data_IF_881456461936
#
_entry.id   IF_881456461936
#
_cell.length_a   1.000
_cell.length_b   1.000
_cell.length_c   1.000
_cell.angle_alpha   90.00
_cell.angle_beta   90.00
_cell.angle_gamma   90.00
#
_symmetry.space_group_name_H-M   'P 1'
#
loop_
_entity.id
_entity.type
_entity.pdbx_description
1 polymer ?
#
# COMPACT_ATOMS: atom_id res chain seq x y z
N UNK A 1 23.79 -18.29 -11.74
CA UNK A 1 22.84 -20.09 -12.38
C UNK A 1 21.73 -19.71 -11.00
N UNK A 2 20.74 -19.83 -11.59
CA UNK A 2 19.38 -19.43 -12.01
C UNK A 2 18.47 -20.25 -10.30
N UNK A 3 18.37 -19.90 -9.47
CA UNK A 3 17.02 -20.61 -8.54
C UNK A 3 15.96 -20.45 -8.45
N UNK A 4 15.33 -21.71 -9.09
CA UNK A 4 14.12 -21.66 -9.72
C UNK A 4 12.92 -22.40 -8.34
N UNK A 5 12.24 -20.88 -7.56
CA UNK A 5 11.62 -21.99 -6.91
C UNK A 5 9.66 -22.44 -7.28
N UNK A 6 9.77 -23.53 -7.18
CA UNK A 6 8.29 -24.43 -8.09
C UNK A 6 7.61 -24.04 -6.61
N UNK A 7 6.30 -22.97 -6.71
CA UNK A 7 5.01 -22.89 -6.05
C UNK A 7 3.88 -23.61 -6.89
N UNK A 8 3.68 -24.95 -5.98
CA UNK A 8 2.34 -25.65 -6.11
C UNK A 8 1.15 -24.68 -5.71
N UNK A 9 0.57 -24.63 -6.17
CA UNK A 9 -0.82 -24.17 -5.99
C UNK A 9 -2.31 -24.86 -6.55
N UNK A 10 -2.88 -25.86 -6.11
CA UNK A 10 -4.34 -26.75 -6.32
C UNK A 10 -4.52 -26.54 -8.22
N UNK A 11 -4.39 -27.45 -8.62
CA UNK A 11 -4.45 -27.82 -10.34
C UNK A 11 -3.51 -27.37 -11.31
N UNK A 12 -2.95 -26.25 -11.23
CA UNK A 12 -2.07 -25.07 -12.09
C UNK A 12 -0.83 -24.81 -11.26
N UNK A 13 -0.15 -25.41 -11.69
CA UNK A 13 1.45 -25.47 -11.69
C UNK A 13 1.82 -23.94 -12.45
N UNK A 14 2.37 -23.43 -11.60
CA UNK A 14 3.09 -21.83 -11.50
C UNK A 14 4.40 -22.05 -12.01
N UNK A 15 5.35 -22.33 -12.50
CA UNK A 15 6.84 -21.68 -12.37
C UNK A 15 6.97 -20.52 -12.50
N UNK A 16 7.92 -19.58 -11.56
CA UNK A 16 8.34 -18.56 -11.12
C UNK A 16 9.93 -18.45 -11.42
N UNK A 17 10.50 -18.41 -12.35
CA UNK A 17 11.74 -18.25 -12.22
C UNK A 17 12.20 -16.33 -12.09
N UNK A 18 12.92 -16.45 -10.71
CA UNK A 18 13.47 -15.37 -10.51
C UNK A 18 15.06 -15.18 -10.78
N UNK A 19 15.20 -14.69 -12.29
CA UNK A 19 16.72 -13.65 -13.10
C UNK A 19 17.07 -12.61 -11.80
N UNK A 20 18.65 -13.32 -11.46
CA UNK A 20 19.43 -12.23 -10.33
C UNK A 20 20.29 -11.96 -11.29
N UNK A 21 21.17 -11.33 -10.81
CA UNK A 21 22.01 -10.32 -11.97
C UNK A 21 23.36 -11.22 -12.25
N UNK A 22 23.91 -10.42 -13.34
CA UNK A 22 25.52 -10.72 -13.43
C UNK A 22 26.09 -11.40 -13.19
N UNK A 23 26.85 -12.81 -13.72
CA UNK A 23 27.75 -13.55 -13.04
C UNK A 23 29.19 -12.77 -12.14
N UNK A 24 29.33 -11.55 -12.93
CA UNK A 24 30.99 -10.64 -12.48
C UNK A 24 30.75 -10.18 -10.73
N UNK A 25 29.41 -10.74 -10.33
CA UNK A 25 29.62 -10.18 -8.38
C UNK A 25 29.21 -11.52 -7.60
N UNK A 26 29.82 -12.15 -7.33
CA UNK A 26 29.67 -13.55 -6.13
C UNK A 26 31.01 -14.03 -5.78
N UNK A 27 31.56 -13.73 -4.30
CA UNK A 27 32.98 -14.68 -3.71
C UNK A 27 32.62 -15.73 -3.13
N UNK A 28 33.64 -16.79 -3.12
CA UNK A 28 33.99 -18.38 -3.07
C UNK A 28 33.24 -18.97 -1.65
N UNK A 29 32.03 -19.01 -1.41
CA UNK A 29 31.09 -20.01 -0.79
C UNK A 29 30.47 -20.52 -1.26
N UNK A 30 30.36 -21.86 -2.04
CA UNK A 30 29.54 -22.95 -1.93
C UNK A 30 27.76 -22.60 -2.54
N UNK A 31 27.63 -22.98 -3.38
CA UNK A 31 26.40 -24.10 -3.38
C UNK A 31 26.56 -24.94 -4.48
N UNK A 32 26.51 -26.14 -4.28
CA UNK A 32 26.54 -27.54 -4.32
C UNK A 32 25.10 -28.42 -3.70
N UNK A 33 23.78 -28.44 -4.49
CA UNK A 33 23.27 -29.31 -4.54
C UNK A 33 22.10 -28.99 -6.08
N UNK A 34 21.81 -30.51 -6.53
CA UNK A 34 21.10 -30.69 -8.14
C UNK A 34 19.84 -31.05 -7.56
N UNK A 35 18.79 -30.18 -7.75
CA UNK A 35 17.29 -30.67 -8.40
C UNK A 35 17.47 -30.55 -9.26
N UNK A 36 17.55 -31.69 -10.32
CA UNK A 36 16.79 -32.46 -11.79
C UNK A 36 16.14 -33.30 -11.48
N UNK A 37 14.38 -32.22 -11.79
CA UNK A 37 13.39 -32.74 -11.58
C UNK A 37 12.56 -32.73 -13.49
N UNK A 38 12.40 -33.96 -13.77
CA UNK A 38 11.69 -34.08 -15.00
C UNK A 38 10.29 -33.54 -15.28
N UNK A 39 9.56 -32.80 -15.15
CA UNK A 39 8.47 -32.68 -15.64
C UNK A 39 8.06 -32.68 -16.84
N UNK A 40 8.04 -34.14 -17.28
CA UNK A 40 7.18 -34.94 -18.73
C UNK A 40 5.55 -34.51 -18.66
N UNK A 41 5.50 -33.12 -19.41
CA UNK A 41 4.01 -33.19 -19.99
C UNK A 41 2.57 -32.35 -19.41
N UNK A 42 3.21 -31.03 -19.10
CA UNK A 42 2.39 -30.36 -19.00
C UNK A 42 3.42 -29.13 -19.67
N UNK A 43 2.32 -27.87 -20.38
CA UNK A 43 2.43 -26.81 -21.10
C UNK A 43 2.84 -25.37 -20.13
N UNK A 44 3.97 -25.78 -19.58
CA UNK A 44 4.52 -24.90 -18.37
C UNK A 44 5.27 -23.90 -19.33
N UNK A 45 4.57 -22.72 -19.42
CA UNK A 45 4.85 -21.32 -19.77
C UNK A 45 5.58 -21.22 -18.50
N UNK A 46 6.94 -21.08 -18.20
CA UNK A 46 7.89 -20.26 -17.27
C UNK A 46 7.44 -18.77 -17.87
N UNK A 47 6.73 -18.31 -17.22
CA UNK A 47 7.15 -16.36 -17.55
C UNK A 47 7.80 -16.35 -16.76
N UNK A 48 8.81 -15.81 -17.88
CA UNK A 48 10.48 -15.29 -17.68
C UNK A 48 9.75 -13.37 -17.66
N UNK A 49 10.14 -13.14 -16.47
CA UNK A 49 9.89 -11.60 -16.09
C UNK A 49 11.23 -10.68 -16.97
N UNK A 50 10.64 -11.08 -18.08
CA UNK A 50 11.84 -10.51 -18.84
C UNK A 50 11.51 -8.46 -19.00
N UNK A 51 12.61 -7.87 -18.46
CA UNK A 51 12.48 -6.35 -18.15
C UNK A 51 12.09 -5.44 -19.10
N UNK A 52 10.95 -4.63 -19.12
CA UNK A 52 10.88 -3.59 -20.86
C UNK A 52 11.88 -3.34 -20.92
N UNK A 53 12.65 -2.96 -22.31
CA UNK A 53 13.85 -2.57 -22.86
C UNK A 53 13.83 -1.09 -21.93
N UNK A 54 15.31 -1.31 -21.50
CA UNK A 54 15.27 0.11 -20.12
C UNK A 54 15.34 1.45 -21.35
N UNK A 55 15.40 0.82 -22.49
CA UNK A 55 15.27 2.97 -23.26
C UNK A 55 13.49 3.20 -23.46
N UNK A 56 12.42 2.15 -22.75
CA UNK A 56 11.40 2.47 -22.50
C UNK A 56 10.97 3.11 -21.29
N UNK A 57 11.86 3.35 -20.20
CA UNK A 57 11.55 3.74 -18.73
C UNK A 57 12.90 4.83 -18.93
N UNK A 58 14.10 5.09 -19.45
CA UNK A 58 15.50 5.37 -18.83
C UNK A 58 15.68 6.91 -19.26
N UNK A 59 14.81 7.57 -20.01
CA UNK A 59 15.17 8.68 -20.31
C UNK A 59 14.69 10.11 -19.01
N UNK A 60 13.41 8.88 -18.07
CA UNK A 60 12.39 9.34 -17.16
C UNK A 60 12.78 9.16 -15.97
N UNK A 61 14.17 9.15 -15.40
CA UNK A 61 15.10 9.21 -14.23
C UNK A 61 14.03 7.92 -13.85
N UNK A 62 13.36 7.23 -13.90
CA UNK A 62 13.20 5.73 -13.69
C UNK A 62 13.78 4.77 -13.81
N UNK A 63 14.21 4.01 -12.60
CA UNK A 63 14.61 2.77 -13.15
C UNK A 63 13.77 1.39 -13.38
N UNK A 64 13.85 0.38 -13.77
CA UNK A 64 13.66 -0.77 -14.07
C UNK A 64 14.01 -2.10 -13.62
N UNK A 65 13.41 -2.60 -12.63
CA UNK A 65 13.03 -4.00 -13.32
C UNK A 65 14.42 -5.28 -12.39
N UNK A 66 14.88 -5.12 -11.30
CA UNK A 66 15.26 -5.65 -10.50
C UNK A 66 13.89 -6.05 -9.64
N UNK A 67 13.75 -7.81 -9.64
CA UNK A 67 12.45 -8.10 -9.03
C UNK A 67 11.01 -7.55 -9.52
N UNK A 68 10.69 -7.10 -10.95
CA UNK A 68 9.45 -6.90 -11.25
C UNK A 68 9.14 -5.38 -10.95
N UNK A 69 9.94 -4.67 -10.32
CA UNK A 69 9.92 -3.20 -9.87
C UNK A 69 9.83 -1.85 -10.81
N UNK A 70 9.30 -1.22 -10.42
CA UNK A 70 9.39 0.30 -11.04
C UNK A 70 9.79 1.24 -10.40
N UNK A 71 10.90 2.31 -10.27
CA UNK A 71 11.19 3.29 -9.22
C UNK A 71 11.75 4.11 -9.75
N UNK A 72 10.59 5.18 -9.59
CA UNK A 72 10.95 6.81 -9.75
C UNK A 72 11.01 7.36 -9.32
N UNK A 73 12.47 8.10 -9.68
CA UNK A 73 13.20 9.46 -8.28
C UNK A 73 13.99 10.34 -8.61
N UNK A 74 14.35 11.16 -7.65
CA UNK A 74 15.24 12.71 -8.47
C UNK A 74 14.50 13.64 -8.50
N UNK A 75 15.08 14.59 -9.48
CA UNK A 75 14.05 15.62 -9.30
C UNK A 75 14.55 16.44 -11.04
N UNK A 76 14.53 15.17 -11.61
CA UNK A 76 13.98 15.60 -13.18
C UNK A 76 12.55 15.62 -13.22
N UNK A 77 12.14 16.53 -14.46
CA UNK A 77 10.49 16.76 -14.63
C UNK A 77 10.76 15.57 -15.94
N UNK A 78 9.53 15.24 -15.77
CA UNK A 78 9.19 14.45 -16.40
C UNK A 78 8.02 13.67 -16.66
N UNK A 79 7.25 13.50 -17.82
CA UNK A 79 6.01 13.22 -17.98
C UNK A 79 5.53 11.51 -17.57
N UNK A 80 5.04 11.35 -16.45
CA UNK A 80 4.85 10.04 -16.06
C UNK A 80 3.56 9.55 -17.01
N UNK A 81 2.32 10.25 -17.45
CA UNK A 81 1.64 9.35 -18.44
C UNK A 81 2.12 9.08 -19.63
N UNK A 82 3.41 9.81 -20.53
CA UNK A 82 3.82 9.26 -21.48
C UNK A 82 4.75 7.85 -21.07
N UNK A 83 5.26 8.50 -20.49
CA UNK A 83 6.13 6.98 -19.89
C UNK A 83 5.26 5.87 -19.95
N UNK A 84 4.47 6.06 -19.08
CA UNK A 84 3.58 4.53 -18.94
C UNK A 84 2.34 4.29 -20.17
N UNK A 85 2.31 5.11 -20.79
CA UNK A 85 1.81 4.83 -21.80
C UNK A 85 2.37 4.05 -23.13
N UNK A 86 4.25 4.58 -22.68
CA UNK A 86 5.31 3.62 -23.91
C UNK A 86 4.90 2.20 -23.20
N UNK A 87 5.00 2.19 -21.72
CA UNK A 87 4.94 1.12 -21.00
C UNK A 87 4.12 -0.12 -21.45
N UNK A 88 2.43 0.55 -21.73
CA UNK A 88 1.26 -0.45 -22.01
C UNK A 88 1.37 -0.61 -23.45
N UNK A 89 1.87 0.00 -24.26
CA UNK A 89 2.14 0.12 -25.84
C UNK A 89 2.98 -1.20 -26.44
N UNK A 90 4.32 -1.39 -25.18
CA UNK A 90 5.27 -1.91 -25.70
C UNK A 90 5.31 -3.53 -25.14
N UNK A 91 4.32 -3.89 -23.51
CA UNK A 91 3.86 -4.72 -22.75
C UNK A 91 3.12 -5.57 -23.33
N UNK A 92 3.14 -7.19 -23.86
CA UNK A 92 1.92 -8.11 -23.50
C UNK A 92 1.31 -7.83 -22.09
N UNK A 93 -0.31 -8.49 -22.53
CA UNK A 93 -0.71 -8.30 -21.30
C UNK A 93 -0.23 -8.78 -20.22
N UNK A 94 0.39 -9.92 -20.08
CA UNK A 94 1.25 -10.87 -19.33
C UNK A 94 1.89 -10.75 -18.44
N UNK A 95 2.54 -9.48 -19.14
CA UNK A 95 3.55 -8.84 -18.87
C UNK A 95 3.47 -7.38 -18.03
N UNK A 96 2.85 -7.00 -17.85
CA UNK A 96 1.81 -5.47 -17.12
C UNK A 96 1.49 -5.73 -16.17
N UNK A 97 1.95 -6.55 -15.04
CA UNK A 97 1.72 -6.90 -13.43
C UNK A 97 3.33 -6.44 -13.17
N UNK A 98 3.38 -5.27 -12.59
CA UNK A 98 4.42 -5.43 -11.74
C UNK A 98 4.19 -5.60 -10.31
N UNK A 99 5.50 -6.00 -9.26
CA UNK A 99 5.16 -6.20 -8.02
C UNK A 99 5.22 -5.09 -7.26
N UNK A 100 5.85 -3.82 -7.66
CA UNK A 100 5.41 -2.43 -6.38
C UNK A 100 6.33 -1.77 -7.73
N UNK A 101 5.36 -0.52 -7.56
CA UNK A 101 5.60 1.09 -7.62
C UNK A 101 6.39 1.56 -6.58
N UNK A 102 7.43 2.56 -6.94
CA UNK A 102 7.78 3.56 -5.47
C UNK A 102 8.42 4.92 -6.80
N UNK A 103 7.85 5.80 -6.08
CA UNK A 103 7.52 7.20 -6.57
C UNK A 103 8.06 7.90 -5.45
N UNK A 104 9.41 8.56 -5.80
CA UNK A 104 10.51 9.31 -4.76
C UNK A 104 10.74 10.78 -6.05
N UNK A 105 10.08 11.27 -6.87
CA UNK A 105 10.18 12.63 -7.04
C UNK A 105 9.81 14.13 -7.13
N UNK A 106 11.00 14.77 -6.83
CA UNK A 106 10.64 16.08 -6.64
C UNK A 106 9.84 17.40 -7.11
N UNK A 107 9.95 16.99 -8.79
CA UNK A 107 9.53 18.05 -9.55
C UNK A 107 8.16 17.73 -9.95
N UNK A 108 7.44 16.83 -10.39
CA UNK A 108 6.78 16.49 -10.10
C UNK A 108 5.41 16.71 -9.14
N UNK A 109 4.80 17.58 -9.32
CA UNK A 109 3.42 18.05 -8.65
C UNK A 109 1.68 17.53 -8.57
N UNK A 110 1.70 16.59 -9.62
CA UNK A 110 0.91 16.59 -9.74
C UNK A 110 0.54 14.57 -10.64
N UNK A 111 -0.09 13.45 -9.77
CA UNK A 111 0.18 12.36 -10.66
C UNK A 111 -1.57 12.65 -11.46
N UNK A 112 -1.90 12.94 -12.70
CA UNK A 112 -3.17 12.95 -13.29
C UNK A 112 -4.10 11.40 -13.38
N UNK A 113 -5.08 11.80 -13.72
CA UNK A 113 -5.77 10.46 -14.21
C UNK A 113 -5.64 9.37 -15.35
N UNK A 114 -5.43 7.97 -14.81
CA UNK A 114 -4.93 6.69 -16.26
C UNK A 114 -3.67 7.53 -16.46
N UNK A 115 -2.86 7.95 -14.97
CA UNK A 115 -1.15 7.87 -15.66
C UNK A 115 -0.59 6.29 -15.77
N UNK A 116 -0.92 5.74 -14.98
CA UNK A 116 -0.74 4.38 -15.12
C UNK A 116 -1.09 3.34 -16.39
N UNK A 117 -2.26 3.74 -17.26
CA UNK A 117 -3.10 3.02 -18.11
C UNK A 117 -3.38 1.66 -17.71
N UNK A 118 -3.09 0.86 -18.99
CA UNK A 118 -3.49 -0.94 -17.96
C UNK A 118 -1.83 -1.53 -16.94
N UNK A 119 -1.10 -0.55 -16.85
CA UNK A 119 -0.52 -0.94 -15.65
C UNK A 119 -1.23 -1.68 -14.47
N UNK A 120 -0.45 -2.82 -13.90
CA UNK A 120 -1.21 -2.67 -12.40
C UNK A 120 0.38 -3.14 -11.67
N UNK A 121 0.00 -2.72 -10.42
CA UNK A 121 0.72 -3.29 -8.90
C UNK A 121 0.16 -3.73 -8.29
N UNK A 122 0.93 -4.46 -7.62
CA UNK A 122 0.98 -5.44 -6.00
C UNK A 122 0.98 -4.09 -4.79
N UNK A 123 2.10 -3.60 -5.05
CA UNK A 123 2.56 -2.16 -4.24
C UNK A 123 2.79 -1.41 -4.54
N UNK A 124 2.15 -0.21 -4.48
CA UNK A 124 2.15 1.08 -4.25
C UNK A 124 3.04 1.87 -3.17
N UNK A 125 4.29 2.74 -3.72
CA UNK A 125 5.19 3.49 -2.49
C UNK A 125 5.34 4.93 -3.09
N UNK A 126 4.57 5.97 -2.45
CA UNK A 126 4.84 7.50 -2.78
C UNK A 126 5.48 8.14 -1.62
N UNK A 127 6.53 8.29 -1.79
CA UNK A 127 7.38 9.18 -0.89
C UNK A 127 8.52 9.81 -1.05
N UNK A 128 8.54 10.63 -0.22
CA UNK A 128 9.79 12.20 -0.45
C UNK A 128 9.29 12.81 -1.58
N UNK A 129 8.35 13.27 -1.88
CA UNK A 129 7.97 13.97 -3.10
C UNK A 129 7.13 15.59 -2.38
N UNK A 130 7.53 16.25 -3.63
CA UNK A 130 6.38 17.57 -3.74
C UNK A 130 4.87 17.54 -4.50
N UNK A 131 4.81 16.31 -4.49
CA UNK A 131 2.92 16.17 -5.17
C UNK A 131 2.56 17.36 -4.13
N UNK A 132 1.44 17.91 -5.11
CA UNK A 132 0.14 18.76 -4.35
C UNK A 132 -1.38 17.94 -4.57
N UNK A 133 -1.11 17.33 -5.59
CA UNK A 133 -2.15 16.45 -5.72
C UNK A 133 -2.32 15.06 -6.39
N UNK A 134 -3.41 13.95 -6.23
CA UNK A 134 -2.68 12.66 -6.67
C UNK A 134 -4.61 12.27 -7.14
N UNK A 135 -4.91 12.52 -8.79
CA UNK A 135 -6.03 12.08 -9.25
C UNK A 135 -7.19 11.35 -8.87
N UNK A 136 -8.22 11.07 -7.61
CA UNK A 136 -8.90 9.81 -7.97
C UNK A 136 -8.82 8.56 -8.88
N UNK A 137 -8.38 8.85 -10.05
CA UNK A 137 -8.98 7.86 -11.22
C UNK A 137 -6.97 7.85 -11.37
N UNK A 138 -6.15 8.30 -11.13
CA UNK A 138 -4.72 7.97 -11.51
C UNK A 138 -4.59 6.35 -11.04
N UNK A 139 -5.14 5.83 -10.39
CA UNK A 139 -5.06 4.03 -10.46
C UNK A 139 -5.73 3.09 -10.44
N UNK A 140 -6.79 3.70 -11.15
CA UNK A 140 -8.06 2.84 -11.65
C UNK A 140 -7.80 1.57 -12.19
N UNK A 141 -6.90 0.87 -12.57
CA UNK A 141 -6.68 -0.22 -13.40
C UNK A 141 -5.83 -1.07 -12.07
N UNK A 142 -5.34 -0.58 -11.08
CA UNK A 142 -5.14 -1.50 -9.81
C UNK A 142 -5.41 -1.45 -8.72
N UNK A 143 -5.96 -0.54 -8.62
CA UNK A 143 -7.15 -0.27 -6.95
C UNK A 143 -7.91 -2.06 -7.16
N UNK A 144 -8.32 -2.78 -7.61
CA UNK A 144 -8.32 -3.99 -7.50
C UNK A 144 -7.23 -5.41 -7.58
N UNK A 145 -5.94 -4.81 -7.51
CA UNK A 145 -4.88 -5.49 -7.66
C UNK A 145 -3.93 -5.22 -6.18
N UNK A 146 -3.66 -4.01 -6.06
CA UNK A 146 -2.93 -3.77 -5.16
C UNK A 146 -3.37 -4.48 -3.52
N UNK A 147 -2.69 -4.53 -2.82
CA UNK A 147 -2.42 -5.11 -1.78
C UNK A 147 -2.02 -4.46 -0.73
N UNK A 148 -0.84 -3.45 -0.71
CA UNK A 148 0.10 -2.96 0.10
C UNK A 148 -0.04 -1.54 -0.45
N UNK A 149 -0.39 -0.51 0.25
CA UNK A 149 -0.10 0.98 -0.16
C UNK A 149 0.76 1.89 1.16
N UNK A 150 1.79 2.48 1.01
CA UNK A 150 2.23 3.48 1.50
C UNK A 150 2.20 4.96 0.82
N UNK A 151 2.00 5.49 1.57
CA UNK A 151 1.92 7.53 1.34
C UNK A 151 2.97 7.88 2.55
N UNK A 152 4.33 7.88 2.26
CA UNK A 152 4.98 9.12 2.68
C UNK A 152 5.78 10.21 2.86
N UNK A 153 5.52 10.89 3.86
CA UNK A 153 6.80 12.09 3.61
C UNK A 153 6.38 13.15 1.80
N UNK A 154 5.02 13.21 1.61
CA UNK A 154 4.48 14.01 1.13
C UNK A 154 4.02 15.63 2.04
N UNK A 155 4.82 16.79 2.17
CA UNK A 155 3.96 17.48 2.78
C UNK A 155 3.53 18.33 2.13
N UNK A 156 3.12 18.26 0.37
CA UNK A 156 2.36 19.16 -0.27
C UNK A 156 1.27 19.06 -0.27
N UNK A 157 0.82 17.66 -0.37
CA UNK A 157 -0.38 16.80 -0.68
C UNK A 157 -1.29 17.33 0.43
N UNK A 158 -2.66 17.53 -0.55
CA UNK A 158 -3.90 17.87 -0.18
C UNK A 158 -4.70 17.00 0.94
N UNK A 159 -4.70 17.02 1.49
CA UNK A 159 -6.01 16.38 2.45
C UNK A 159 -7.33 15.18 1.83
N UNK A 160 -8.18 15.92 1.34
CA UNK A 160 -9.10 15.66 0.25
C UNK A 160 -8.56 14.64 -0.28
N UNK A 161 -7.74 14.84 -1.32
CA UNK A 161 -7.50 14.26 -2.44
C UNK A 161 -6.46 12.54 -2.38
N UNK A 162 -5.81 12.33 -0.95
CA UNK A 162 -5.05 11.75 -0.42
C UNK A 162 -6.57 9.93 0.16
N UNK A 163 -7.71 10.66 0.99
CA UNK A 163 -8.31 10.14 1.55
C UNK A 163 -8.96 9.70 0.35
N UNK A 164 -9.21 10.10 -0.41
CA UNK A 164 -10.43 9.93 -1.63
C UNK A 164 -9.30 8.62 -2.69
N UNK A 165 -8.03 8.82 -2.93
CA UNK A 165 -7.54 8.16 -3.72
C UNK A 165 -7.15 6.55 -2.57
N UNK A 166 -6.58 6.99 -1.37
CA UNK A 166 -6.79 6.04 -0.52
C UNK A 166 -8.20 4.69 -0.44
N UNK A 167 -9.39 5.60 -0.45
CA UNK A 167 -10.57 4.67 -0.31
C UNK A 167 -10.70 4.10 -1.43
N UNK A 168 -10.34 3.86 -2.68
CA UNK A 168 -10.52 3.48 -3.91
C UNK A 168 -9.57 1.91 -4.02
N UNK A 169 -8.38 1.77 -3.29
CA UNK A 169 -7.70 0.24 -3.15
C UNK A 169 -8.49 -0.02 -2.50
N UNK A 170 -9.92 -1.39 -3.04
CA UNK A 170 -10.40 -2.19 -2.48
C UNK A 170 -9.78 -3.10 -2.03
N UNK A 171 -8.74 -3.71 -2.51
CA UNK A 171 -8.02 -5.46 -2.48
C UNK A 171 -7.09 -4.71 -1.51
N UNK A 172 -6.85 -3.86 -0.80
CA UNK A 172 -5.85 -3.24 0.00
C UNK A 172 -5.99 -4.16 1.59
N UNK A 173 -4.95 -4.78 1.80
CA UNK A 173 -4.92 -5.80 2.78
C UNK A 173 -4.04 -4.79 3.83
N UNK A 174 -2.98 -3.74 3.46
CA UNK A 174 -2.28 -2.80 4.19
C UNK A 174 -2.49 -1.45 3.85
N UNK A 175 -2.61 -0.53 4.41
CA UNK A 175 -2.33 0.94 3.81
C UNK A 175 -1.54 1.82 4.89
N UNK A 176 -0.50 2.07 4.90
CA UNK A 176 0.46 3.13 5.60
C UNK A 176 0.47 4.00 5.37
N UNK A 177 0.08 5.38 6.04
CA UNK A 177 -0.12 6.84 5.62
C UNK A 177 0.75 7.53 6.85
N UNK A 178 1.88 8.20 5.96
CA UNK A 178 2.71 9.03 7.01
C UNK A 178 2.91 10.55 6.38
N UNK A 179 2.14 11.34 6.66
CA UNK A 179 2.23 13.47 6.03
C UNK A 179 2.78 14.17 7.52
N UNK A 180 3.24 15.12 7.08
CA UNK A 180 3.19 15.94 8.28
C UNK A 180 2.04 17.37 7.68
N UNK A 181 2.17 17.92 9.16
CA UNK A 181 1.43 19.50 9.61
C UNK A 181 0.21 19.61 8.39
N UNK A 182 -0.27 19.00 7.48
CA UNK A 182 -1.38 19.70 7.28
C UNK A 182 -2.65 19.22 7.30
N UNK A 183 -2.60 17.80 7.54
CA UNK A 183 -4.09 16.73 8.35
C UNK A 183 -4.27 17.67 9.30
N UNK A 184 -5.68 17.99 9.61
CA UNK A 184 -6.32 18.17 11.00
C UNK A 184 -7.02 17.13 11.33
N UNK A 185 -7.96 16.53 10.42
CA UNK A 185 -8.94 16.04 10.75
C UNK A 185 -8.83 14.73 9.88
N UNK A 186 -9.36 13.31 10.47
CA UNK A 186 -9.41 12.49 9.49
C UNK A 186 -11.08 12.45 9.32
N UNK A 187 -11.39 12.55 8.08
CA UNK A 187 -12.64 12.81 7.85
C UNK A 187 -13.70 11.35 7.80
N UNK A 188 -14.98 11.84 7.58
CA UNK A 188 -16.04 10.62 7.72
C UNK A 188 -15.85 9.98 5.93
N UNK A 189 -15.72 8.55 6.46
CA UNK A 189 -14.83 7.53 5.56
C UNK A 189 -13.98 8.02 4.78
N UNK A 190 -13.02 8.50 5.63
CA UNK A 190 -11.88 8.42 5.11
C UNK A 190 -11.49 7.28 4.47
N UNK A 191 -11.85 5.83 4.64
CA UNK A 191 -11.80 4.86 4.06
C UNK A 191 -13.07 3.82 3.21
N UNK A 192 -12.93 3.13 2.47
CA UNK A 192 -14.18 3.47 1.71
C UNK A 192 -14.83 2.51 2.39
N UNK A 193 -15.85 3.10 3.07
CA UNK A 193 -17.08 2.44 3.48
C UNK A 193 -17.66 0.88 3.08
N UNK A 194 -17.10 0.11 4.17
CA UNK A 194 -17.48 -1.88 3.58
C UNK A 194 -16.34 -1.62 2.07
N UNK A 195 -16.29 -0.76 1.28
CA UNK A 195 -15.82 -1.72 -0.05
C UNK A 195 -14.11 -2.45 0.14
N UNK A 196 -13.48 -1.77 0.65
CA UNK A 196 -12.16 -2.06 1.19
C UNK A 196 -12.32 -3.48 2.26
N UNK A 197 -13.07 -4.60 2.19
CA UNK A 197 -13.53 -5.94 2.93
C UNK A 197 -12.02 -6.55 3.20
N UNK A 198 -10.60 -6.14 2.77
CA UNK A 198 -9.59 -6.47 3.01
C UNK A 198 -8.67 -6.25 3.53
N UNK A 199 -8.66 -4.87 3.87
CA UNK A 199 -8.29 -4.51 4.65
C UNK A 199 -7.61 -4.89 6.10
N UNK A 200 -6.45 -5.26 6.98
CA UNK A 200 -6.36 -5.80 7.53
C UNK A 200 -5.67 -5.15 8.45
N UNK A 201 -4.78 -4.20 8.17
CA UNK A 201 -3.93 -3.07 9.09
C UNK A 201 -4.08 -1.88 8.39
N UNK A 202 -4.04 -0.84 9.56
CA UNK A 202 -4.04 0.50 8.85
C UNK A 202 -2.92 1.34 9.62
N UNK A 203 -1.98 1.80 9.29
CA UNK A 203 -1.13 2.61 10.11
C UNK A 203 -1.15 4.19 9.78
N UNK A 204 -1.17 5.19 10.49
CA UNK A 204 -1.37 6.78 10.15
C UNK A 204 -0.70 6.86 11.26
N UNK A 205 0.47 7.55 10.34
CA UNK A 205 1.60 8.26 11.44
C UNK A 205 0.89 10.29 10.72
N UNK A 206 0.26 10.25 9.94
CA UNK A 206 -0.18 11.68 10.14
C UNK A 206 -0.34 12.51 10.90
N UNK A 207 -0.32 14.09 11.05
CA UNK A 207 -0.42 14.74 11.79
C UNK A 207 -1.88 15.07 11.92
N UNK A 208 -2.86 14.39 12.09
CA UNK A 208 -4.18 14.37 12.70
C UNK A 208 -4.19 14.60 14.00
N UNK A 209 -4.83 16.13 14.34
CA UNK A 209 -5.26 15.47 15.83
C UNK A 209 -6.79 15.36 16.11
N UNK A 210 -7.81 14.98 14.75
CA UNK A 210 -8.83 14.72 15.37
C UNK A 210 -9.25 13.58 14.46
N UNK A 211 -9.96 12.38 15.17
CA UNK A 211 -10.08 11.42 14.18
C UNK A 211 -12.00 11.76 14.56
N UNK A 212 -12.62 11.69 13.15
CA UNK A 212 -13.68 12.20 12.91
C UNK A 212 -14.67 11.27 12.93
N UNK A 213 -16.23 11.94 12.88
CA UNK A 213 -17.45 11.18 12.95
C UNK A 213 -16.89 10.03 11.71
N UNK A 214 -17.40 8.30 12.14
CA UNK A 214 -17.28 7.84 11.03
C UNK A 214 -15.91 7.32 10.32
N UNK A 215 -15.15 7.66 10.87
CA UNK A 215 -13.70 7.86 9.47
C UNK A 215 -13.49 6.70 9.26
N UNK A 216 -13.28 6.12 11.00
CA UNK A 216 -13.49 4.31 10.30
C UNK A 216 -14.20 3.29 10.24
N UNK A 217 -14.89 3.35 9.21
CA UNK A 217 -16.13 2.95 8.96
C UNK A 217 -16.71 1.59 8.27
N UNK A 218 -16.73 0.55 9.03
CA UNK A 218 -17.09 -0.69 8.15
C UNK A 218 -16.16 -1.51 7.42
N UNK A 219 -15.37 -0.79 8.03
CA UNK A 219 -13.90 -1.87 8.05
C UNK A 219 -13.80 -3.36 8.93
N UNK A 220 -14.43 -4.38 8.13
CA UNK A 220 -14.95 -5.52 8.90
C UNK A 220 -13.38 -6.41 9.44
N UNK A 221 -12.77 -6.40 8.08
CA UNK A 221 -11.37 -7.24 8.42
C UNK A 221 -10.21 -6.57 8.89
N UNK A 222 -10.64 -5.45 9.86
CA UNK A 222 -9.61 -4.85 10.60
C UNK A 222 -9.59 -5.35 11.30
N UNK A 223 -7.70 -5.32 12.12
CA UNK A 223 -7.46 -6.38 12.84
C UNK A 223 -6.16 -4.99 14.14
N UNK A 224 -5.92 -4.19 13.30
CA UNK A 224 -4.75 -3.49 14.00
C UNK A 224 -4.63 -2.29 13.34
N UNK A 225 -4.94 -1.39 14.56
CA UNK A 225 -4.66 0.46 13.84
C UNK A 225 -3.49 1.09 14.67
N UNK A 226 -2.71 1.51 13.99
CA UNK A 226 -1.94 2.16 14.46
C UNK A 226 -1.59 4.01 14.55
N UNK A 227 -1.93 5.01 15.38
CA UNK A 227 -1.67 6.00 14.95
C UNK A 227 -0.50 6.45 15.82
N UNK A 228 0.32 7.03 15.02
CA UNK A 228 1.98 7.18 15.07
C UNK A 228 2.07 8.76 15.52
N UNK A 229 0.95 9.36 15.39
CA UNK A 229 1.05 10.85 15.77
C UNK A 229 0.05 11.37 16.95
N UNK A 230 0.19 12.83 17.82
CA UNK A 230 -0.39 12.99 18.31
C UNK A 230 -2.00 12.94 18.44
N UNK A 231 -3.25 11.92 18.30
CA UNK A 231 -4.74 12.41 18.09
C UNK A 231 -4.50 13.18 19.94
N UNK A 232 -5.38 14.29 19.57
CA UNK A 232 -6.04 15.03 20.78
C UNK A 232 -7.64 14.54 20.90
N UNK A 233 -8.17 14.47 19.96
CA UNK A 233 -10.09 14.54 20.34
C UNK A 233 -10.38 13.39 19.17
N UNK A 234 -11.33 12.46 19.78
CA UNK A 234 -11.91 11.44 19.18
C UNK A 234 -13.24 11.73 19.13
N UNK A 235 -14.18 12.02 17.63
CA UNK A 235 -15.51 12.27 17.63
C UNK A 235 -16.25 11.11 18.20
N UNK A 236 -17.67 11.15 18.20
CA UNK A 236 -18.74 10.24 18.26
C UNK A 236 -18.76 9.24 17.08
N UNK A 237 -18.59 7.80 17.47
CA UNK A 237 -18.87 7.21 16.02
C UNK A 237 -17.54 7.09 15.46
N UNK A 238 -16.78 7.38 15.65
CA UNK A 238 -15.41 7.36 14.88
C UNK A 238 -14.90 6.31 14.24
N UNK A 239 -14.97 4.98 15.35
CA UNK A 239 -14.77 3.69 15.00
C UNK A 239 -16.43 3.22 14.97
N UNK A 240 -16.95 2.64 13.80
CA UNK A 240 -18.07 1.78 13.77
C UNK A 240 -17.88 0.64 13.17
N UNK A 241 -17.88 -0.32 12.96
CA UNK A 241 -17.70 -1.35 12.94
C UNK A 241 -18.91 -2.59 13.17
N UNK A 242 -19.88 -2.28 13.06
CA UNK A 242 -21.31 -2.85 13.96
C UNK A 242 -21.67 -4.38 12.85
N UNK A 243 -20.88 -4.50 11.94
CA UNK A 243 -20.51 -6.57 11.97
C UNK A 243 -20.20 -6.97 13.60
N UNK A 244 -20.92 -7.94 13.50
CA UNK A 244 -20.13 -8.88 14.70
C UNK A 244 -19.09 -9.85 14.22
N UNK A 245 -18.02 -10.00 14.72
CA UNK A 245 -16.69 -10.87 15.27
C UNK A 245 -16.13 -11.21 15.94
N UNK A 246 -15.76 -12.80 16.41
CA UNK A 246 -14.73 -13.17 17.51
C UNK A 246 -13.21 -12.24 16.61
N UNK A 247 -13.14 -12.29 15.64
CA UNK A 247 -11.61 -11.32 15.92
C UNK A 247 -11.19 -10.20 16.20
N UNK A 248 -10.04 -9.96 17.38
CA UNK A 248 -10.06 -9.52 17.81
C UNK A 248 -9.61 -7.30 16.90
N UNK A 249 -9.99 -6.74 17.59
CA UNK A 249 -9.21 -5.16 17.55
C UNK A 249 -8.44 -4.65 17.88
N UNK A 250 -7.19 -4.59 17.56
CA UNK A 250 -6.28 -3.59 18.09
C UNK A 250 -6.09 -2.31 17.64
N UNK A 251 -6.56 -1.36 18.91
CA UNK A 251 -6.57 0.20 18.34
C UNK A 251 -5.36 0.53 19.48
N UNK A 252 -4.17 1.54 18.89
CA UNK A 252 -2.86 1.40 19.03
C UNK A 252 -2.78 3.08 18.97
N UNK A 253 -3.02 3.77 20.45
CA UNK A 253 -2.97 4.86 20.66
C UNK A 253 -1.74 5.50 21.52
N UNK A 254 -0.68 4.92 21.51
CA UNK A 254 0.69 4.68 22.32
C UNK A 254 0.73 6.35 22.61
N UNK A 255 1.02 6.56 21.14
CA UNK A 255 1.60 8.51 20.91
C UNK A 255 0.82 9.20 21.22
N UNK A 256 -0.56 8.86 21.39
CA UNK A 256 -1.60 9.96 21.51
C UNK A 256 -1.62 10.53 22.78
N UNK A 257 -1.64 11.74 23.07
CA UNK A 257 -1.93 12.47 24.48
C UNK A 257 -3.22 12.83 24.71
N UNK A 258 -3.92 11.58 25.29
CA UNK A 258 -5.28 11.69 24.82
C UNK A 258 -5.29 11.64 26.70
N UNK A 259 -7.13 12.77 27.01
CA UNK A 259 -7.29 12.35 28.43
C UNK A 259 -9.10 11.56 28.31
N UNK A 260 -10.09 11.93 29.43
CA UNK A 260 -11.32 12.00 29.48
C UNK A 260 -12.14 12.54 28.67
N UNK A 261 -11.58 13.90 28.34
CA UNK A 261 -12.21 14.94 27.53
C UNK A 261 -12.19 15.01 26.23
N UNK A 262 -10.42 13.82 25.59
CA UNK A 262 -10.42 13.49 24.03
C UNK A 262 -11.41 12.71 23.47
N UNK A 263 -12.86 11.85 24.60
CA UNK A 263 -13.33 10.89 23.81
C UNK A 263 -14.86 11.56 23.98
N UNK A 264 -15.37 11.67 22.60
CA UNK A 264 -16.59 12.12 22.90
C UNK A 264 -17.68 10.70 22.89
N UNK A 265 -18.92 11.23 24.00
CA UNK A 265 -19.64 9.84 23.87
C UNK A 265 -20.06 9.14 22.72
N UNK A 266 -19.98 7.78 22.55
CA UNK A 266 -20.13 6.48 21.37
C UNK A 266 -19.04 6.35 20.54
N UNK A 267 -17.78 7.75 20.77
CA UNK A 267 -16.86 6.90 19.80
C UNK A 267 -16.39 5.39 19.93
N UNK A 268 -16.54 4.76 20.77
CA UNK A 268 -15.82 3.54 20.77
C UNK A 268 -17.25 2.79 20.51
N UNK A 269 -18.65 3.08 20.70
CA UNK A 269 -19.57 1.79 20.48
C UNK A 269 -20.21 1.45 19.43
N UNK A 270 -19.49 1.96 18.26
CA UNK A 270 -19.86 1.20 17.12
C UNK A 270 -19.27 -0.22 17.05
N UNK A 271 -18.30 -0.46 17.94
CA UNK A 271 -17.64 -1.58 17.79
C UNK A 271 -17.78 -2.87 17.77
N UNK A 272 -18.62 -3.77 17.10
CA UNK A 272 -19.51 -4.83 17.63
C UNK A 272 -18.22 -6.11 17.88
N UNK A 273 -16.94 -6.10 18.75
CA UNK A 273 -16.00 -7.21 18.60
C UNK A 273 -15.43 -6.89 19.67
N UNK A 274 -14.13 -8.17 19.80
CA UNK A 274 -13.35 -7.64 21.21
C UNK A 274 -12.73 -6.92 20.80
N UNK A 275 -12.16 -5.96 21.29
CA UNK A 275 -11.13 -4.78 21.50
C UNK A 275 -10.17 -4.50 22.50
N UNK A 276 -9.20 -4.65 22.18
CA UNK A 276 -7.80 -3.88 23.00
C UNK A 276 -7.34 -2.21 22.31
N UNK A 277 -7.31 -1.42 23.48
CA UNK A 277 -7.09 -0.17 22.88
C UNK A 277 -5.80 0.11 24.13
N UNK A 278 -4.97 0.47 23.17
CA UNK A 278 -3.39 0.73 24.02
C UNK A 278 -3.36 2.32 24.21
N UNK A 279 -3.09 2.51 25.47
CA UNK A 279 -3.07 4.15 26.04
C UNK A 279 -2.06 3.97 26.71
N UNK A 280 -1.01 5.90 26.42
CA UNK A 280 -0.06 5.76 27.15
C UNK A 280 0.99 5.44 26.55
N UNK A 281 2.46 6.30 27.12
CA UNK A 281 3.60 6.63 26.17
C UNK A 281 4.49 5.82 26.83
N UNK A 282 4.25 4.74 27.53
CA UNK A 282 5.30 3.18 27.81
C UNK A 282 3.62 2.36 28.50
N UNK A 283 3.76 1.36 27.90
CA UNK A 283 3.08 0.06 27.61
C UNK A 283 2.05 -0.24 29.15
N UNK A 284 1.08 0.56 29.46
CA UNK A 284 0.34 0.12 30.91
C UNK A 284 -1.02 0.12 31.12
N UNK A 285 -1.58 0.70 30.16
CA UNK A 285 -3.07 0.86 30.24
C UNK A 285 -3.75 0.25 28.93
N UNK A 286 -3.89 -1.19 28.87
CA UNK A 286 -4.71 -2.10 27.92
C UNK A 286 -6.77 -1.85 28.50
N UNK A 287 -7.27 -1.45 27.87
CA UNK A 287 -8.64 -0.95 28.24
C UNK A 287 -9.35 -1.90 27.09
N UNK A 288 -9.89 -3.37 27.62
CA UNK A 288 -10.59 -4.21 27.16
C UNK A 288 -12.06 -3.62 27.33
N UNK A 289 -12.52 -3.35 25.66
CA UNK A 289 -14.56 -3.67 25.97
C UNK A 289 -14.96 -4.83 25.17
N UNK A 290 -15.93 -4.61 26.23
CA UNK A 290 -16.57 -6.52 26.22
C UNK A 290 -18.00 -6.05 25.11
#
# INVERSE_FOLDING_TARGET
>A
MNLTWIIVLNENVRLITSACPDPSVITPYGCTDLIMMFVLNQNVRIITCECPDPSVILPYGCTGCQYNYIECYGDNDFDLAEMFKKLSQTLEPEQKHFHRFKFSNTNVTEIKANTFMDIVFSQIEISYTNLVHIHPDAFMYTYNTTDTLYIKNNPQLEPDTIYDVMSRFTNATFIEDYHNAKFTMMPANAFSNSKQSKLKRLHIWSSETTIGSHAINRLYSLRDIMFGAPVNHIMANAFTIDRPSNDSLDINLNYCWLNETSFEPGSLTGINRPTAIYMGNQHTNIVYLS
#
